data_IF_017133126715
#
_entry.id   IF_017133126715
#
_cell.length_a   1.000
_cell.length_b   1.000
_cell.length_c   1.000
_cell.angle_alpha   90.00
_cell.angle_beta   90.00
_cell.angle_gamma   90.00
#
_symmetry.space_group_name_H-M   'P 1'
#
loop_
_entity.id
_entity.type
_entity.pdbx_description
1 polymer ?
#
# COMPACT_ATOMS: atom_id res chain seq x y z
N UNK A 1 4.90 4.22 -11.53
CA UNK A 1 4.89 2.98 -11.17
C UNK A 1 3.58 2.06 -11.54
N UNK A 2 3.60 0.97 -12.02
CA UNK A 2 1.77 0.95 -11.85
C UNK A 2 1.25 -0.14 -11.11
N UNK A 3 0.19 0.41 -10.02
CA UNK A 3 0.55 0.25 -8.92
C UNK A 3 -0.87 -1.10 -8.75
N UNK A 4 -1.42 -0.96 -9.69
CA UNK A 4 -2.60 -2.08 -9.80
C UNK A 4 -2.28 -3.71 -9.64
N UNK A 5 -1.19 -4.15 -9.88
CA UNK A 5 -0.84 -5.56 -9.72
C UNK A 5 -0.80 -5.66 -8.24
N UNK A 6 -0.38 -4.94 -7.36
CA UNK A 6 -0.18 -4.59 -5.77
C UNK A 6 -1.58 -4.61 -4.66
N UNK A 7 -2.80 -4.40 -5.50
CA UNK A 7 -3.83 -4.61 -4.79
C UNK A 7 -4.42 -5.26 -4.16
N UNK A 8 -4.43 -5.39 -3.33
CA UNK A 8 -4.84 -6.68 -2.28
C UNK A 8 -4.09 -7.62 -1.53
N UNK A 9 -2.75 -7.64 -2.05
CA UNK A 9 -1.78 -7.92 -1.62
C UNK A 9 -1.11 -7.67 -0.46
N UNK A 10 0.00 -8.47 0.70
CA UNK A 10 0.52 -8.00 1.61
C UNK A 10 1.90 -7.84 1.33
N UNK A 11 2.22 -6.26 1.38
CA UNK A 11 3.40 -5.64 0.62
C UNK A 11 4.63 -5.33 2.03
N UNK A 12 5.92 -4.98 1.30
CA UNK A 12 6.57 -4.33 2.08
C UNK A 12 7.27 -3.27 1.19
N UNK A 13 6.71 -1.74 1.51
CA UNK A 13 7.43 -0.94 0.85
C UNK A 13 8.20 -0.21 1.51
N UNK A 14 9.36 0.42 0.89
CA UNK A 14 10.48 0.97 1.26
C UNK A 14 9.98 2.59 0.45
N UNK A 15 10.01 3.47 1.27
CA UNK A 15 9.96 4.86 0.89
C UNK A 15 11.46 5.56 1.74
N UNK A 16 12.32 6.52 1.05
CA UNK A 16 13.42 7.06 1.45
C UNK A 16 14.06 6.88 3.45
N UNK A 17 12.83 6.78 3.58
CA UNK A 17 13.58 7.15 5.66
C UNK A 17 12.92 6.37 6.42
N UNK A 18 11.64 5.24 5.92
CA UNK A 18 11.27 4.23 6.45
C UNK A 18 11.02 3.11 5.44
N UNK A 19 10.29 2.16 6.04
CA UNK A 19 9.77 0.84 5.41
C UNK A 19 8.81 0.55 6.36
N UNK A 20 7.39 0.16 5.23
CA UNK A 20 5.87 -0.27 5.64
C UNK A 20 5.61 -1.42 5.29
N UNK A 21 4.73 -2.04 6.25
CA UNK A 21 4.44 -4.01 6.21
C UNK A 21 3.00 -3.65 6.29
N UNK A 22 2.12 -3.53 5.40
CA UNK A 22 1.00 -4.00 4.93
C UNK A 22 0.13 -4.14 3.86
N UNK A 23 -1.07 -4.00 3.89
CA UNK A 23 -1.99 -4.38 2.19
C UNK A 23 -2.15 -3.49 1.61
N UNK A 24 -2.11 -3.62 0.10
CA UNK A 24 -2.57 -1.98 -0.12
C UNK A 24 -3.74 -2.67 -0.51
N UNK A 25 -4.74 -1.97 -0.42
CA UNK A 25 -6.33 -1.72 -0.70
C UNK A 25 -6.81 -0.74 -1.36
N UNK A 26 -5.85 0.53 -1.66
CA UNK A 26 -6.76 1.39 -2.81
C UNK A 26 -5.41 1.89 -3.59
N UNK A 27 -5.48 2.59 -4.47
CA UNK A 27 -5.19 3.75 -5.49
C UNK A 27 -5.89 4.50 -5.71
N UNK A 28 -5.26 5.47 -5.34
CA UNK A 28 -5.76 7.00 -5.55
C UNK A 28 -4.61 7.67 -6.73
N UNK A 29 -5.51 8.68 -7.05
CA UNK A 29 -5.53 9.70 -8.18
C UNK A 29 -5.21 10.83 -7.99
N UNK A 30 -4.28 11.51 -8.00
CA UNK A 30 -3.85 12.84 -7.47
C UNK A 30 -5.38 13.62 -6.94
N UNK A 31 -6.32 13.79 -7.69
CA UNK A 31 -7.65 14.39 -7.52
C UNK A 31 -8.21 13.67 -6.62
N UNK A 32 -8.54 12.32 -6.43
CA UNK A 32 -9.10 11.95 -4.87
C UNK A 32 -7.79 11.85 -3.58
N UNK A 33 -6.69 11.73 -3.80
CA UNK A 33 -5.70 11.54 -3.31
C UNK A 33 -5.78 13.16 -1.92
N UNK A 34 -5.78 12.88 -0.88
CA UNK A 34 -5.44 13.78 0.03
C UNK A 34 -4.36 14.47 -0.08
N UNK A 35 -3.13 13.94 -0.34
CA UNK A 35 -1.67 14.38 -0.62
C UNK A 35 -1.56 15.13 -1.57
N UNK A 36 -2.62 15.36 -3.06
CA UNK A 36 -2.50 15.66 -4.38
C UNK A 36 -1.64 15.13 -5.09
N UNK A 37 -1.58 13.57 -5.26
CA UNK A 37 -0.37 13.39 -5.90
C UNK A 37 -1.12 11.85 -6.30
N UNK A 38 -0.70 10.82 -6.88
CA UNK A 38 -1.30 9.53 -7.33
C UNK A 38 -0.76 8.84 -5.75
N UNK A 39 -1.43 8.23 -5.42
CA UNK A 39 -0.97 7.95 -4.18
C UNK A 39 -1.36 6.20 -3.83
N UNK A 40 -1.47 5.36 -3.02
CA UNK A 40 -1.42 4.36 -2.22
C UNK A 40 -2.01 4.17 -0.81
N UNK A 41 -3.64 3.41 -0.67
CA UNK A 41 -3.83 3.39 0.89
C UNK A 41 -3.27 2.22 1.54
N UNK A 42 -2.13 2.15 2.33
CA UNK A 42 -1.95 1.19 2.93
C UNK A 42 -2.27 0.38 4.28
N UNK A 43 -3.22 -0.24 5.02
CA UNK A 43 -3.72 -1.06 6.05
C UNK A 43 -2.34 -1.38 6.96
N UNK A 44 -1.65 -0.86 8.00
CA UNK A 44 -0.50 -0.96 8.46
C UNK A 44 -0.69 -2.79 8.89
N UNK A 45 -0.12 -3.45 9.26
CA UNK A 45 -0.22 -4.66 9.75
C UNK A 45 0.18 -4.46 11.55
N UNK A 46 1.15 -3.68 11.77
CA UNK A 46 1.65 -3.51 12.87
C UNK A 46 0.86 -2.40 13.76
N UNK A 47 -0.16 -1.69 13.07
CA UNK A 47 -0.42 -0.69 13.74
C UNK A 47 -1.88 -0.92 13.15
N UNK A 48 -3.02 -0.29 14.26
CA UNK A 48 -4.55 -0.76 13.58
C UNK A 48 -4.57 1.16 13.07
N UNK A 49 -4.10 1.28 11.34
CA UNK A 49 -3.82 2.41 11.10
C UNK A 49 -3.88 2.24 9.49
N UNK A 50 -4.08 3.06 8.91
CA UNK A 50 -4.18 3.22 7.48
C UNK A 50 -3.47 4.42 7.18
N UNK A 51 -2.12 4.69 6.19
CA UNK A 51 -1.58 5.48 5.97
C UNK A 51 -1.57 5.57 4.22
N UNK A 52 -1.80 6.94 3.67
CA UNK A 52 -1.41 7.30 2.22
C UNK A 52 -0.04 7.58 2.06
N UNK A 53 0.61 7.02 1.06
CA UNK A 53 1.89 7.07 0.35
C UNK A 53 1.96 7.40 -1.15
N UNK A 54 2.48 8.46 -1.35
CA UNK A 54 2.79 9.27 -2.59
C UNK A 54 3.64 8.19 -3.86
N UNK A 55 2.96 7.71 -4.96
CA UNK A 55 3.83 6.35 -5.64
C UNK A 55 4.98 6.94 -5.91
N UNK A 56 5.51 8.06 -5.95
CA UNK A 56 6.55 9.46 -6.26
C UNK A 56 7.84 8.77 -4.67
N UNK A 57 7.15 8.85 -3.92
CA UNK A 57 8.08 8.62 -2.75
C UNK A 57 8.18 6.95 -2.63
N UNK A 58 7.89 6.06 -3.17
CA UNK A 58 8.01 4.56 -3.15
C UNK A 58 9.79 4.22 -3.86
N UNK A 59 10.21 3.66 -3.54
CA UNK A 59 11.78 3.36 -4.19
C UNK A 59 11.85 1.58 -4.43
N UNK A 60 10.96 0.90 -3.75
CA UNK A 60 10.69 -0.55 -4.09
C UNK A 60 9.33 -1.01 -2.95
N UNK A 61 9.16 -1.89 -3.66
CA UNK A 61 8.15 -2.72 -3.50
C UNK A 61 8.01 -4.22 -3.53
N UNK A 62 8.34 -4.97 -2.26
CA UNK A 62 8.26 -6.40 -2.44
C UNK A 62 7.51 -6.93 -1.63
N UNK A 63 6.74 -7.91 -2.39
CA UNK A 63 5.24 -8.39 -2.10
C UNK A 63 5.27 -9.82 -1.41
N UNK A 64 4.79 -10.05 -0.18
CA UNK A 64 5.28 -11.50 0.66
C UNK A 64 4.69 -11.93 -0.28
N UNK A 65 5.62 -13.50 -0.64
CA UNK A 65 4.67 -14.49 -1.37
C UNK A 65 3.61 -15.35 -0.72
N UNK A 66 3.86 -15.56 0.59
CA UNK A 66 3.05 -16.48 1.10
C UNK A 66 1.87 -15.83 1.66
N UNK A 67 1.06 -14.72 1.64
CA UNK A 67 -0.24 -14.40 0.97
C UNK A 67 -0.60 -13.20 0.38
N UNK A 68 -0.87 -14.21 -0.61
CA UNK A 68 -1.46 -14.27 -1.84
C UNK A 68 -3.00 -14.00 -1.93
N UNK A 69 -3.22 -13.18 -1.20
CA UNK A 69 -5.29 -12.28 -0.96
C UNK A 69 -5.19 -12.16 0.16
N UNK A 70 -5.63 -10.86 0.58
CA UNK A 70 -6.77 -10.27 1.87
C UNK A 70 -7.19 -11.63 2.68
N UNK A 71 -6.95 -11.81 3.37
CA UNK A 71 -8.10 -12.86 4.50
C UNK A 71 -9.76 -12.09 4.49
N UNK A 72 -10.38 -12.61 3.43
CA UNK A 72 -11.69 -12.30 3.74
C UNK A 72 -12.36 -12.92 4.77
N UNK A 73 -12.59 -11.67 5.61
CA UNK A 73 -12.95 -11.61 7.60
C UNK A 73 -14.63 -12.08 6.75
N UNK A 74 -14.71 -12.94 7.13
CA UNK A 74 -16.29 -13.68 7.31
C UNK A 74 -17.24 -13.38 8.37
N UNK A 75 -17.98 -12.22 8.01
CA UNK A 75 -18.94 -11.92 8.79
C UNK A 75 -19.65 -12.39 9.36
#
# INVERSE_FOLDING_TARGET
>A
MDMTGYLGKKVDIKCDSATFSGYIFDILEADDSSIGEDSIELSLLDKEAVVEIAISDIIDITVDPRFKEFPVIKS
#
